data_IF_444515794794
#
_entry.id   IF_444515794794
#
_cell.length_a   1.000
_cell.length_b   1.000
_cell.length_c   1.000
_cell.angle_alpha   90.00
_cell.angle_beta   90.00
_cell.angle_gamma   90.00
#
_symmetry.space_group_name_H-M   'P 1'
#
loop_
_entity.id
_entity.type
_entity.pdbx_description
1 polymer ?
#
# COMPACT_ATOMS: atom_id res chain seq x y z
N UNK A 1 19.98 2.60 8.46
CA UNK A 1 18.67 3.35 8.89
C UNK A 1 17.25 2.83 9.04
N UNK A 2 16.75 3.10 10.21
CA UNK A 2 14.89 2.26 10.48
C UNK A 2 14.21 3.12 9.90
N UNK A 3 13.26 2.55 9.89
CA UNK A 3 12.18 3.22 8.84
C UNK A 3 10.77 3.32 10.16
N UNK A 4 10.55 4.89 10.19
CA UNK A 4 9.28 4.93 11.96
C UNK A 4 7.80 3.61 11.30
N UNK A 5 7.61 3.31 12.24
CA UNK A 5 6.19 2.58 12.29
C UNK A 5 4.91 3.30 11.97
N UNK A 6 4.45 3.28 11.32
CA UNK A 6 2.75 3.94 11.46
C UNK A 6 2.26 3.44 11.67
N UNK A 7 1.13 4.02 12.99
CA UNK A 7 0.29 3.87 13.60
C UNK A 7 -1.12 3.45 12.81
N UNK A 8 -1.76 2.44 13.04
CA UNK A 8 -2.67 1.25 12.55
C UNK A 8 -3.82 1.78 14.05
N UNK A 9 -5.27 2.13 13.57
CA UNK A 9 -5.46 2.44 12.28
C UNK A 9 -5.83 3.91 12.29
N UNK A 10 -5.27 4.20 10.93
CA UNK A 10 -5.23 5.63 10.86
C UNK A 10 -5.73 5.61 8.99
N UNK A 11 -5.95 7.00 8.42
CA UNK A 11 -6.07 7.29 6.88
C UNK A 11 -4.62 8.24 6.94
N UNK A 12 -4.41 7.96 6.06
CA UNK A 12 -2.97 8.30 5.12
C UNK A 12 -3.09 9.23 3.90
N UNK A 13 -2.16 10.21 3.04
CA UNK A 13 -2.03 10.92 2.20
C UNK A 13 -0.73 10.59 1.93
N UNK A 14 -0.38 10.46 0.84
CA UNK A 14 0.93 10.43 -0.01
C UNK A 14 0.88 11.24 -0.98
N UNK A 15 1.27 12.40 -1.20
CA UNK A 15 1.10 13.20 -1.80
C UNK A 15 2.53 13.53 -3.03
N UNK A 16 2.63 13.80 -4.11
CA UNK A 16 4.27 14.13 -4.65
C UNK A 16 3.82 14.00 -6.35
N UNK A 17 4.37 14.40 -7.08
CA UNK A 17 4.19 14.33 -8.81
C UNK A 17 4.96 12.55 -9.25
N UNK A 18 4.42 12.64 -10.49
CA UNK A 18 4.29 11.18 -11.03
C UNK A 18 6.28 10.87 -11.20
N UNK A 19 6.38 9.67 -10.59
CA UNK A 19 8.11 9.44 -10.27
C UNK A 19 8.47 9.75 -8.80
N UNK A 20 7.76 10.57 -8.06
CA UNK A 20 8.22 10.72 -6.55
C UNK A 20 8.78 9.53 -5.73
N UNK A 21 7.98 8.04 -6.55
CA UNK A 21 8.43 6.72 -5.18
C UNK A 21 6.97 6.40 -4.96
N UNK A 22 6.04 8.06 -4.69
CA UNK A 22 4.60 7.62 -4.45
C UNK A 22 4.22 5.44 -3.82
N UNK A 23 4.44 5.04 -4.90
CA UNK A 23 3.85 3.56 -5.36
C UNK A 23 4.80 2.36 -4.46
N UNK A 24 6.23 2.79 -4.90
CA UNK A 24 7.31 2.51 -3.84
C UNK A 24 6.96 2.54 -2.66
N UNK A 25 6.78 3.48 -2.04
CA UNK A 25 6.75 3.72 -0.78
C UNK A 25 5.81 2.99 -0.05
N UNK A 26 4.37 3.30 -0.73
CA UNK A 26 3.26 2.10 -0.31
C UNK A 26 3.48 0.85 0.14
N UNK A 27 4.31 -0.01 -1.50
CA UNK A 27 4.84 -1.37 -1.18
C UNK A 27 5.94 -1.58 -0.37
N UNK A 28 7.36 -0.67 0.11
CA UNK A 28 7.60 -1.11 0.91
C UNK A 28 6.79 -0.82 2.69
N UNK A 29 6.00 0.00 2.65
CA UNK A 29 5.27 -0.06 3.99
C UNK A 29 4.38 -1.51 3.82
N UNK A 30 3.89 -2.15 2.93
CA UNK A 30 3.50 -3.46 3.38
C UNK A 30 4.19 -4.70 3.30
N UNK A 31 5.82 -4.15 2.38
CA UNK A 31 6.64 -5.21 2.27
C UNK A 31 7.25 -5.66 3.87
N UNK A 32 7.58 -4.35 4.21
CA UNK A 32 8.58 -4.30 5.61
C UNK A 32 7.58 -4.27 6.54
N UNK A 33 6.21 -4.67 6.30
CA UNK A 33 5.39 -4.20 7.61
C UNK A 33 5.53 -3.28 8.68
N UNK A 34 5.77 -2.02 7.95
CA UNK A 34 5.92 -1.01 9.05
C UNK A 34 4.56 -0.13 9.46
N UNK A 35 3.17 -1.26 9.74
CA UNK A 35 2.00 -0.36 10.34
C UNK A 35 2.10 -1.54 11.61
N UNK A 36 1.27 -0.71 12.57
CA UNK A 36 1.19 -1.73 13.97
C UNK A 36 0.15 -0.63 14.41
N UNK A 37 -0.99 -2.03 15.11
CA UNK A 37 -1.19 -3.33 14.51
C UNK A 37 -0.69 -3.64 12.60
N UNK A 38 -0.53 -4.88 12.51
CA UNK A 38 -0.41 -5.55 10.80
C UNK A 38 -2.15 -5.56 10.51
N UNK A 39 -2.18 -5.24 9.62
CA UNK A 39 -3.65 -5.32 9.12
C UNK A 39 -3.47 -6.90 8.75
N UNK A 40 -4.61 -8.13 9.27
CA UNK A 40 -4.96 -9.50 8.66
C UNK A 40 -5.45 -9.17 7.10
N UNK A 41 -6.21 -8.31 6.23
CA UNK A 41 -6.17 -7.87 5.25
C UNK A 41 -6.25 -7.00 4.52
N UNK A 42 -5.63 -6.83 3.24
CA UNK A 42 -4.79 -5.96 2.97
C UNK A 42 -5.40 -5.70 1.29
N UNK A 43 -6.71 -5.21 0.93
CA UNK A 43 -6.74 -4.33 -0.08
C UNK A 43 -6.03 -3.14 -0.82
N UNK A 44 -5.56 -3.55 -2.08
CA UNK A 44 -5.03 -2.33 -2.91
C UNK A 44 -5.69 -2.13 -4.01
N UNK A 45 -6.46 -1.14 -3.79
CA UNK A 45 -7.23 -0.27 -5.30
C UNK A 45 -6.38 0.27 -6.05
N UNK A 46 -6.07 0.39 -7.47
CA UNK A 46 -5.41 0.92 -8.47
C UNK A 46 -6.40 1.78 -9.68
N UNK A 47 -6.03 2.51 -10.19
CA UNK A 47 -6.60 2.96 -11.55
C UNK A 47 -5.93 2.76 -12.47
N UNK A 48 -4.63 1.96 -12.43
CA UNK A 48 -3.55 1.84 -13.64
C UNK A 48 -2.74 0.84 -13.23
N UNK A 49 -2.71 -0.26 -13.74
CA UNK A 49 -2.04 -1.73 -13.62
C UNK A 49 -0.49 -1.30 -13.40
N UNK A 50 -0.09 -2.01 -12.49
CA UNK A 50 1.66 -1.73 -12.43
C UNK A 50 2.09 -3.21 -12.40
N UNK A 51 3.45 -3.12 -12.71
CA UNK A 51 3.81 -4.36 -12.84
C UNK A 51 4.32 -5.20 -12.02
N UNK A 52 4.62 -4.33 -10.91
CA UNK A 52 5.26 -4.56 -9.35
C UNK A 52 4.45 -4.92 -8.91
N UNK A 53 3.11 -5.26 -9.07
CA UNK A 53 1.85 -5.92 -8.08
C UNK A 53 1.62 -7.03 -8.12
N UNK A 54 2.52 -7.74 -9.13
CA UNK A 54 3.01 -9.19 -9.77
C UNK A 54 3.46 -10.20 -8.59
N UNK A 55 4.39 -8.73 -7.83
CA UNK A 55 5.41 -9.27 -7.08
C UNK A 55 4.87 -8.79 -5.86
N UNK A 56 3.85 -8.20 -5.48
CA UNK A 56 3.46 -8.16 -4.29
C UNK A 56 2.86 -10.10 -3.50
N UNK A 57 3.30 -10.62 -2.29
CA UNK A 57 2.32 -10.92 -1.88
C UNK A 57 1.29 -10.79 -0.90
N UNK A 58 0.37 -11.40 -0.14
CA UNK A 58 -0.45 -11.15 0.39
C UNK A 58 -1.49 -9.84 0.80
N UNK A 59 -1.63 -9.25 -0.77
CA UNK A 59 -2.33 -8.61 -1.00
C UNK A 59 -3.48 -8.86 -2.07
N UNK A 60 -4.44 -7.93 -1.62
CA UNK A 60 -5.61 -8.30 -2.60
C UNK A 60 -5.70 -7.34 -3.69
N UNK A 61 -5.19 -7.39 -4.90
CA UNK A 61 -5.65 -6.55 -5.77
C UNK A 61 -6.67 -6.06 -6.38
N UNK A 62 -7.33 -5.03 -6.21
CA UNK A 62 -8.41 -4.25 -7.06
C UNK A 62 -8.55 -3.40 -7.49
N UNK A 63 -9.43 -3.00 -9.25
CA UNK A 63 -9.32 -2.07 -9.87
C UNK A 63 -10.45 -1.43 -9.55
N UNK A 64 -10.29 -0.20 -9.39
CA UNK A 64 -10.71 0.68 -8.81
C UNK A 64 -11.48 0.46 -7.86
N UNK A 65 -12.53 1.34 -7.28
CA UNK A 65 -12.90 1.09 -5.88
C UNK A 65 -13.80 -0.14 -5.57
N UNK A 66 -13.64 -0.81 -4.29
CA UNK A 66 -14.46 -2.35 -4.12
C UNK A 66 -16.08 -1.74 -4.04
N UNK A 67 -16.64 -2.32 -4.37
CA UNK A 67 -18.51 -2.16 -4.86
C UNK A 67 -19.16 -2.33 -3.32
N UNK A 68 -17.99 -3.46 -2.64
CA UNK A 68 -19.07 -4.19 -1.16
C UNK A 68 -17.66 -4.58 -0.28
N UNK A 69 -17.39 -3.54 0.56
CA UNK A 69 -16.57 -3.78 1.28
C UNK A 69 -17.12 -3.94 2.84
#
# INVERSE_FOLDING_TARGET
MEWPMLKHPSTSLISGPTGSGKTHFVIRVIEESLLSPMPQRIIYCYGAYQSIFSKMKNVQFQEGLPSNL
#
